data_IF_309756959993
#
_entry.id   IF_309756959993
#
_cell.length_a   1.000
_cell.length_b   1.000
_cell.length_c   1.000
_cell.angle_alpha   90.00
_cell.angle_beta   90.00
_cell.angle_gamma   90.00
#
_symmetry.space_group_name_H-M   'P 1'
#
loop_
_entity.id
_entity.type
_entity.pdbx_description
1 polymer ?
#
# COMPACT_ATOMS: atom_id res chain seq x y z
N UNK A 1 15.90 -16.47 8.98
CA UNK A 1 14.88 -16.29 7.93
C UNK A 1 15.13 -15.65 7.89
N UNK A 2 14.94 -15.54 7.85
CA UNK A 2 15.17 -14.92 7.19
C UNK A 2 15.20 -14.48 7.05
N UNK A 3 15.48 -14.68 6.93
CA UNK A 3 15.21 -13.75 7.32
C UNK A 3 15.24 -12.22 7.16
N UNK A 4 15.84 -11.77 8.00
CA UNK A 4 15.46 -10.20 7.97
C UNK A 4 14.64 -9.71 6.38
N UNK A 5 14.06 -10.52 6.28
CA UNK A 5 13.81 -10.21 4.95
C UNK A 5 12.75 -8.93 5.01
N UNK A 6 13.09 -8.23 3.85
CA UNK A 6 11.75 -7.47 3.75
C UNK A 6 10.21 -8.01 3.17
N UNK A 7 9.32 -8.07 3.72
CA UNK A 7 8.24 -8.48 3.34
C UNK A 7 7.28 -7.90 2.44
N UNK A 8 6.63 -8.11 1.52
CA UNK A 8 6.01 -7.45 0.98
C UNK A 8 3.98 -7.65 1.07
N UNK A 9 3.56 -6.84 1.24
CA UNK A 9 2.21 -7.11 1.90
C UNK A 9 1.06 -6.44 1.01
N UNK A 10 0.30 -7.21 0.68
CA UNK A 10 -0.70 -7.31 -0.83
C UNK A 10 -2.07 -6.84 0.16
N UNK A 11 -2.89 -6.06 0.40
CA UNK A 11 -3.92 -6.12 0.69
C UNK A 11 -5.17 -5.21 -0.53
N UNK A 12 -6.10 -5.21 -0.42
CA UNK A 12 -7.49 -5.10 -0.96
C UNK A 12 -8.60 -4.10 -0.15
N UNK A 13 -8.85 -3.05 -0.98
CA UNK A 13 -9.76 -2.06 0.43
C UNK A 13 -11.16 -1.33 -0.97
N UNK A 14 -12.16 -1.70 -0.46
CA UNK A 14 -13.03 -1.06 -1.33
C UNK A 14 -12.99 0.40 -1.59
N UNK A 15 -12.83 0.86 -0.39
CA UNK A 15 -12.29 2.09 -0.15
C UNK A 15 -10.88 2.58 -0.21
N UNK A 16 -10.40 3.25 -0.86
CA UNK A 16 -8.72 2.98 -1.37
C UNK A 16 -8.62 4.20 -0.93
N UNK A 17 -9.69 5.20 -1.44
CA UNK A 17 -9.30 6.71 -0.71
C UNK A 17 -8.73 7.08 0.53
N UNK A 18 -9.88 6.36 1.35
CA UNK A 18 -9.94 6.43 2.56
C UNK A 18 -8.59 5.23 3.32
N UNK A 19 -8.79 4.56 2.71
CA UNK A 19 -7.10 3.70 2.89
C UNK A 19 -6.06 4.52 3.47
N UNK A 20 -6.10 5.46 2.15
CA UNK A 20 -4.77 5.93 1.64
C UNK A 20 -4.62 7.18 2.64
N UNK A 21 -5.60 8.01 2.96
CA UNK A 21 -6.03 9.01 3.69
C UNK A 21 -4.86 8.52 5.26
N UNK A 22 -5.88 7.36 5.61
CA UNK A 22 -5.98 6.42 7.06
C UNK A 22 -3.84 6.12 7.31
N UNK A 23 -3.60 5.45 6.48
CA UNK A 23 -2.11 5.24 5.90
C UNK A 23 -1.06 6.99 6.20
N UNK A 24 -1.35 7.11 4.72
CA UNK A 24 -0.87 9.09 4.88
C UNK A 24 -0.68 9.60 6.26
N UNK A 25 -1.53 9.47 7.34
CA UNK A 25 -1.57 10.36 8.92
C UNK A 25 -0.90 9.58 9.46
N UNK A 26 -0.70 8.71 9.36
CA UNK A 26 0.61 7.71 10.56
C UNK A 26 1.62 7.80 10.48
N UNK A 27 2.56 6.70 10.51
CA UNK A 27 3.66 6.44 10.35
C UNK A 27 4.52 6.05 8.94
N UNK A 28 3.53 5.47 7.90
CA UNK A 28 4.10 4.86 6.90
C UNK A 28 4.42 6.51 5.89
N UNK A 29 5.70 5.44 5.12
CA UNK A 29 5.98 6.67 4.19
C UNK A 29 5.64 6.29 2.96
N UNK A 30 4.49 7.09 1.91
CA UNK A 30 4.14 7.01 0.71
C UNK A 30 4.99 6.98 -0.21
N UNK A 31 5.07 5.52 -0.81
CA UNK A 31 6.09 5.29 -1.76
C UNK A 31 4.88 5.42 -3.14
N UNK A 32 3.82 5.04 -3.51
CA UNK A 32 3.34 5.64 -4.77
C UNK A 32 1.62 6.09 -4.34
N UNK A 33 0.80 6.99 -4.60
CA UNK A 33 -0.21 7.73 -4.63
C UNK A 33 -1.06 6.81 -5.31
N UNK A 34 -2.09 6.56 -4.60
CA UNK A 34 -3.38 5.67 -5.72
C UNK A 34 -3.49 6.21 -7.06
N UNK A 35 -2.91 4.99 -8.19
CA UNK A 35 -2.83 5.41 -9.31
C UNK A 35 -3.71 4.76 -10.04
N UNK A 36 -4.07 4.84 -10.87
CA UNK A 36 -5.40 3.47 -11.79
C UNK A 36 -4.15 2.93 -12.93
N UNK A 37 -4.28 2.04 -12.69
CA UNK A 37 -3.26 0.78 -13.97
C UNK A 37 -3.91 1.02 -14.75
N UNK A 38 -3.01 0.31 -15.82
CA UNK A 38 -3.51 -0.14 -17.55
C UNK A 38 -4.79 -1.58 -17.35
N UNK A 39 -4.75 -1.78 -16.14
CA UNK A 39 -5.03 -2.89 -16.24
C UNK A 39 -6.49 -2.71 -15.54
N UNK A 40 -7.23 -1.66 -14.93
CA UNK A 40 -8.27 -0.97 -14.90
C UNK A 40 -8.02 -0.68 -13.30
N UNK A 41 -7.60 -1.50 -12.99
CA UNK A 41 -7.39 -1.20 -10.74
C UNK A 41 -6.56 -0.31 -10.29
N UNK A 42 -7.40 0.55 -9.44
CA UNK A 42 -6.16 1.33 -8.96
C UNK A 42 -5.03 1.44 -8.12
N UNK A 43 -4.55 0.90 -7.32
CA UNK A 43 -3.29 0.64 -5.99
C UNK A 43 -2.77 1.87 -5.76
N UNK A 44 -2.12 1.79 -4.27
CA UNK A 44 -0.95 2.73 -3.89
C UNK A 44 -0.11 1.68 -3.11
N UNK A 45 1.00 2.51 -2.83
CA UNK A 45 2.18 1.66 -2.14
C UNK A 45 2.45 2.34 -1.04
N UNK A 46 2.89 1.84 0.50
CA UNK A 46 3.41 2.33 1.30
C UNK A 46 4.99 1.82 2.19
N UNK A 47 5.36 2.33 2.56
CA UNK A 47 6.82 1.56 3.03
C UNK A 47 6.23 2.03 4.72
N UNK A 48 6.79 0.88 5.66
CA UNK A 48 6.56 0.99 6.96
C UNK A 48 7.73 1.23 7.54
N UNK A 49 7.76 1.81 9.22
CA UNK A 49 8.91 2.21 9.40
C UNK A 49 9.97 1.10 9.72
N UNK A 50 9.56 -0.31 9.59
CA UNK A 50 10.34 -1.55 9.75
C UNK A 50 11.23 -1.74 8.09
N UNK A 51 10.73 -1.02 7.04
CA UNK A 51 11.00 -1.23 5.75
C UNK A 51 10.58 -1.97 4.86
N UNK A 52 9.14 -2.42 5.48
CA UNK A 52 8.46 -3.40 4.84
C UNK A 52 7.30 -2.88 4.06
N UNK A 53 7.30 -3.14 2.80
CA UNK A 53 6.85 -2.61 1.54
C UNK A 53 5.23 -3.11 1.85
N UNK A 54 3.91 -1.97 1.65
CA UNK A 54 2.05 -2.37 1.92
C UNK A 54 1.68 -2.11 0.52
N UNK A 55 1.41 -2.65 -0.37
CA UNK A 55 0.47 -2.60 -1.54
C UNK A 55 -0.47 -2.92 -1.15
N UNK A 56 -1.67 -1.29 -1.78
CA UNK A 56 -3.22 -1.98 -1.65
C UNK A 56 -3.41 -1.79 -2.99
N UNK A 57 -4.43 -2.69 -2.98
CA UNK A 57 -5.51 -2.66 -4.32
C UNK A 57 -6.63 -1.91 -3.93
N UNK A 58 -7.38 -1.61 -4.95
CA UNK A 58 -8.81 -1.38 -5.15
C UNK A 58 -9.52 -2.69 -5.22
N UNK A 59 -10.25 -2.99 -4.59
CA UNK A 59 -11.16 -4.18 -4.93
C UNK A 59 -12.82 -3.59 -5.17
N UNK A 60 -13.19 -4.66 -6.75
CA UNK A 60 -14.50 -4.27 -6.80
C UNK A 60 -15.33 -5.11 -6.42
#
# INVERSE_FOLDING_TARGET
>A
MAKGTYGIIVLATKDLDGTFEQLQAGDAEVVQEPTEQPYGIRDCAFRDPAGNMVRINEAH
#
